data_IF_727058783809
#
_entry.id   IF_727058783809
#
_cell.length_a   1.000
_cell.length_b   1.000
_cell.length_c   1.000
_cell.angle_alpha   90.00
_cell.angle_beta   90.00
_cell.angle_gamma   90.00
#
_symmetry.space_group_name_H-M   'P 1'
#
loop_
_entity.id
_entity.type
_entity.pdbx_description
1 polymer ?
#
# COMPACT_ATOMS: atom_id res chain seq x y z
N UNK A 1 2.53 7.62 -0.23
CA UNK A 1 3.70 7.77 0.27
C UNK A 1 4.78 8.58 -0.27
N UNK A 2 5.84 9.45 0.81
CA UNK A 2 6.83 9.74 0.84
C UNK A 2 7.96 9.31 1.67
N UNK A 3 9.22 8.93 0.63
CA UNK A 3 10.25 8.69 1.10
C UNK A 3 11.86 9.26 0.97
N UNK A 4 12.64 9.55 1.47
CA UNK A 4 14.04 9.80 1.22
C UNK A 4 14.43 8.30 0.73
N UNK A 5 15.18 8.84 -0.77
CA UNK A 5 15.93 7.38 -0.70
C UNK A 5 17.31 7.59 -0.25
N UNK A 6 17.89 6.18 0.11
CA UNK A 6 19.48 5.96 0.80
C UNK A 6 20.21 6.43 -0.11
N UNK A 7 21.65 5.86 0.64
CA UNK A 7 22.51 6.66 0.09
C UNK A 7 23.01 5.46 -1.33
N UNK A 8 22.58 4.11 -1.03
CA UNK A 8 22.86 3.54 -2.27
C UNK A 8 21.74 3.53 -3.67
N UNK A 9 20.76 4.47 -3.69
CA UNK A 9 19.50 4.51 -4.35
C UNK A 9 18.51 3.58 -4.19
N UNK A 10 18.22 2.99 -2.93
CA UNK A 10 17.32 2.20 -2.46
C UNK A 10 16.43 3.10 -1.62
N UNK A 11 14.87 1.93 -1.28
CA UNK A 11 14.08 2.75 -0.42
C UNK A 11 13.25 1.68 -0.25
N UNK A 12 13.10 1.49 1.38
CA UNK A 12 12.67 0.44 2.24
C UNK A 12 10.75 1.30 1.77
N UNK A 13 10.02 -0.08 1.82
CA UNK A 13 8.71 -0.19 1.74
C UNK A 13 7.92 -1.42 2.64
N UNK A 14 7.62 -1.63 3.78
CA UNK A 14 6.87 -2.59 4.40
C UNK A 14 7.54 -3.61 4.88
N UNK A 15 8.91 -2.71 5.69
CA UNK A 15 10.02 -3.26 6.89
C UNK A 15 11.15 -3.57 5.78
N UNK A 16 12.35 -4.03 6.89
CA UNK A 16 13.26 -3.87 6.44
C UNK A 16 14.05 -4.86 5.28
N UNK A 17 13.10 -5.79 4.70
CA UNK A 17 13.58 -6.93 3.91
C UNK A 17 13.13 -6.49 2.91
N UNK A 18 11.70 -5.43 2.63
CA UNK A 18 11.54 -4.94 1.21
C UNK A 18 12.34 -4.15 0.59
N UNK A 19 13.23 -4.15 -0.02
CA UNK A 19 14.54 -2.97 -0.65
C UNK A 19 13.86 -2.48 -2.11
N UNK A 20 13.64 -1.52 -2.47
CA UNK A 20 13.59 -1.32 -3.71
C UNK A 20 14.83 -0.87 -4.36
N UNK A 21 15.06 -0.99 -5.34
CA UNK A 21 16.50 -0.06 -5.99
C UNK A 21 15.41 1.05 -7.28
N UNK A 22 16.01 2.14 -7.08
CA UNK A 22 15.23 3.70 -7.40
C UNK A 22 16.43 4.07 -8.67
N UNK A 23 17.67 3.81 -8.07
CA UNK A 23 19.22 3.95 -9.09
C UNK A 23 19.86 5.24 -7.90
N UNK A 24 21.18 5.13 -8.19
CA UNK A 24 22.06 5.84 -7.72
C UNK A 24 21.93 7.46 -8.00
N UNK A 25 21.63 7.64 -8.61
CA UNK A 25 21.42 8.69 -9.31
C UNK A 25 20.36 9.64 -8.48
N UNK A 26 19.59 8.55 -7.94
CA UNK A 26 18.53 9.71 -7.02
C UNK A 26 18.69 9.18 -5.78
N UNK A 27 20.16 8.99 -5.54
CA UNK A 27 20.48 8.77 -4.13
C UNK A 27 20.00 10.33 -3.28
N UNK A 28 19.52 10.15 -1.81
CA UNK A 28 19.42 11.57 -1.08
C UNK A 28 18.40 11.73 -1.50
N UNK A 29 17.49 11.99 -2.74
CA UNK A 29 16.53 12.56 -2.90
C UNK A 29 15.40 12.63 -2.59
N UNK A 30 14.39 12.91 -2.40
CA UNK A 30 12.81 12.15 -2.05
C UNK A 30 11.87 11.84 -3.01
N UNK A 31 11.30 10.81 -3.01
CA UNK A 31 10.68 10.35 -4.02
C UNK A 31 8.97 10.24 -3.41
N UNK A 32 8.16 10.64 -4.27
CA UNK A 32 6.77 10.07 -4.18
C UNK A 32 6.27 8.73 -4.64
N UNK A 33 5.74 7.63 -4.02
CA UNK A 33 5.54 6.38 -4.22
C UNK A 33 4.18 6.49 -4.01
N UNK A 34 3.98 5.62 -5.50
CA UNK A 34 2.40 4.86 -5.40
C UNK A 34 2.18 3.53 -5.71
N UNK A 35 1.39 2.97 -5.28
CA UNK A 35 1.02 1.23 -5.52
C UNK A 35 0.31 1.59 -6.91
N UNK A 36 0.53 0.21 -7.44
CA UNK A 36 -0.70 0.11 -8.74
C UNK A 36 -1.21 -1.24 -8.54
N UNK A 37 -2.76 -1.10 -8.23
CA UNK A 37 -2.85 -2.56 -7.81
C UNK A 37 -3.19 -3.32 -8.77
N UNK A 38 -3.43 -2.94 -10.52
CA UNK A 38 -3.73 -3.67 -11.20
C UNK A 38 -2.32 -4.47 -11.92
N UNK A 39 -1.09 -4.51 -11.94
CA UNK A 39 -0.15 -4.91 -12.29
C UNK A 39 0.63 -5.09 -11.23
N UNK A 40 0.71 -4.97 -9.45
CA UNK A 40 0.67 -5.57 -8.41
C UNK A 40 2.73 -4.38 -8.19
N UNK A 41 2.44 -3.49 -8.74
CA UNK A 41 3.86 -2.19 -8.96
C UNK A 41 3.88 -0.88 -7.71
N UNK A 42 4.83 -0.35 -7.41
CA UNK A 42 5.31 0.43 -7.04
C UNK A 42 5.62 1.56 -8.04
N UNK A 43 5.05 2.81 -8.12
CA UNK A 43 5.89 3.63 -9.14
C UNK A 43 6.69 4.82 -7.82
N UNK A 44 7.56 5.27 -8.49
CA UNK A 44 8.79 5.91 -7.93
C UNK A 44 8.26 7.40 -8.77
N UNK A 45 8.68 8.35 -8.53
CA UNK A 45 8.45 9.32 -9.03
C UNK A 45 9.64 10.69 -8.62
N UNK A 46 10.39 11.49 -8.84
CA UNK A 46 10.82 13.18 -7.95
C UNK A 46 9.61 13.79 -7.25
N UNK A 47 9.86 14.24 -6.15
CA UNK A 47 8.59 15.44 -5.43
C UNK A 47 9.09 16.27 -6.19
N UNK A 48 10.18 16.89 -6.46
CA UNK A 48 9.86 18.24 -7.28
C UNK A 48 10.26 18.14 -8.73
N UNK A 49 10.05 17.22 -9.55
CA UNK A 49 9.90 16.80 -10.62
C UNK A 49 9.10 15.08 -11.05
N UNK A 50 7.73 15.26 -11.19
CA UNK A 50 7.10 14.19 -10.96
C UNK A 50 7.50 13.29 -12.31
N UNK A 51 8.12 13.64 -13.21
CA UNK A 51 8.78 12.37 -14.17
C UNK A 51 8.94 11.62 -13.11
N UNK A 52 8.48 9.89 -13.72
CA UNK A 52 8.17 8.49 -13.59
C UNK A 52 9.88 8.11 -13.53
N UNK A 53 10.16 8.04 -12.09
CA UNK A 53 12.00 7.78 -12.16
C UNK A 53 12.06 5.76 -12.73
N UNK A 54 11.10 5.51 -11.62
CA UNK A 54 11.05 3.69 -12.09
C UNK A 54 9.53 3.16 -11.77
N UNK A 55 9.54 2.41 -11.83
CA UNK A 55 8.46 0.95 -11.68
C UNK A 55 9.28 -0.13 -11.30
N UNK A 56 8.55 -0.83 -10.19
CA UNK A 56 8.84 -2.28 -9.34
C UNK A 56 8.08 -2.80 -9.20
N UNK A 57 8.28 -4.18 -9.23
CA UNK A 57 6.97 -5.22 -8.58
C UNK A 57 7.38 -5.08 -7.09
N UNK A 58 5.89 -5.11 -6.73
CA UNK A 58 6.01 -5.20 -4.96
C UNK A 58 6.00 -6.90 -4.33
N UNK A 59 7.35 -7.26 -4.59
CA UNK A 59 7.34 -8.42 -4.00
C UNK A 59 7.59 -8.71 -2.23
N UNK A 60 6.59 -10.03 -1.84
CA UNK A 60 6.81 -10.33 -0.61
C UNK A 60 5.70 -9.34 0.18
N UNK A 61 4.87 -8.68 -0.25
CA UNK A 61 3.71 -7.77 -0.29
C UNK A 61 2.53 -8.08 -0.56
N UNK A 62 1.74 -8.50 -0.15
CA UNK A 62 0.18 -8.39 -0.98
C UNK A 62 -0.78 -7.29 -0.78
N UNK A 63 -1.59 -7.29 -1.78
CA UNK A 63 -2.39 -6.01 -1.98
C UNK A 63 -2.65 -5.94 -0.37
N UNK A 64 -3.60 -6.78 -0.05
CA UNK A 64 -4.14 -6.70 1.47
C UNK A 64 -3.08 -6.05 2.45
N UNK A 65 -1.95 -6.36 2.71
CA UNK A 65 -0.53 -5.55 3.04
C UNK A 65 -0.33 -4.15 3.07
N UNK A 66 -0.59 -3.79 1.64
CA UNK A 66 -0.23 -2.58 1.36
C UNK A 66 -1.69 -1.49 1.53
N UNK A 67 -2.81 -2.00 1.35
CA UNK A 67 -4.07 -1.73 1.33
C UNK A 67 -4.95 -1.49 2.66
N UNK A 68 -4.52 -2.33 3.49
CA UNK A 68 -4.93 -2.57 5.04
C UNK A 68 -6.33 -3.31 4.82
N UNK A 69 -6.80 -3.56 3.97
CA UNK A 69 -8.04 -4.44 3.56
C UNK A 69 -8.09 -5.94 4.29
N UNK A 70 -7.17 -6.48 5.09
CA UNK A 70 -7.51 -7.74 5.95
C UNK A 70 -8.27 -8.03 5.59
N UNK A 71 -9.07 -9.27 4.99
CA UNK A 71 -10.09 -10.20 4.78
C UNK A 71 -10.46 -10.13 6.07
N UNK A 72 -11.70 -9.45 6.92
CA UNK A 72 -11.74 -9.63 8.03
C UNK A 72 -12.28 -10.95 8.60
N UNK A 73 -11.42 -12.07 8.94
CA UNK A 73 -11.83 -13.56 8.97
C UNK A 73 -13.33 -13.53 9.29
N UNK A 74 -14.16 -13.70 8.14
CA UNK A 74 -15.50 -13.74 8.30
C UNK A 74 -16.02 -14.96 9.49
N UNK A 75 -15.47 -14.77 10.62
CA UNK A 75 -16.27 -15.42 11.36
C UNK A 75 -17.98 -15.84 11.04
N UNK A 76 -18.42 -16.26 10.42
CA UNK A 76 -19.52 -16.78 10.11
C UNK A 76 -20.16 -17.40 11.15
N UNK A 77 -20.69 -16.28 12.15
CA UNK A 77 -21.47 -16.26 13.76
C UNK A 77 -23.08 -16.03 12.93
N UNK A 78 -24.08 -16.61 13.26
CA UNK A 78 -25.33 -16.64 12.93
C UNK A 78 -25.46 -15.08 13.38
N UNK A 79 -25.83 -14.00 12.62
CA UNK A 79 -26.05 -12.88 13.40
C UNK A 79 -27.25 -12.71 13.33
N UNK A 80 -27.68 -12.51 14.40
CA UNK A 80 -29.48 -12.32 14.88
C UNK A 80 -29.24 -10.52 14.67
N UNK A 81 -30.33 -10.43 13.63
CA UNK A 81 -31.06 -9.32 13.29
C UNK A 81 -31.96 -8.72 14.73
N UNK A 82 -31.45 -7.18 15.29
CA UNK A 82 -32.26 -7.10 16.21
C UNK A 82 -33.59 -7.24 15.64
N UNK A 83 -34.63 -8.03 16.48
CA UNK A 83 -36.22 -8.15 15.94
C UNK A 83 -36.16 -7.02 16.53
N UNK A 84 -37.11 -6.17 15.50
CA UNK A 84 -37.84 -4.80 15.63
C UNK A 84 -39.12 -5.45 16.32
N UNK A 85 -39.30 -4.90 17.42
CA UNK A 85 -40.92 -5.23 18.22
C UNK A 85 -41.92 -4.49 17.07
N UNK A 86 -42.86 -5.32 16.52
CA UNK A 86 -43.98 -4.88 15.75
C UNK A 86 -44.46 -4.09 16.54
N UNK A 87 -44.37 -2.52 16.43
CA UNK A 87 -45.02 -1.32 16.78
C UNK A 87 -46.18 -1.35 15.83
N UNK A 88 -47.15 -2.72 15.95
CA UNK A 88 -48.16 -1.86 15.10
C UNK A 88 -49.83 -2.38 15.99
N UNK A 89 -50.63 -1.41 15.81
CA UNK A 89 -51.82 -1.27 16.74
C UNK A 89 -51.44 0.07 17.38
N UNK A 90 -51.92 0.83 17.37
CA UNK A 90 -53.48 1.17 16.70
C UNK A 90 -54.26 2.48 17.53
#
# INVERSE_FOLDING_TARGET
>A
WTRKVGQTGQVQIGGRQNRYSVGRQFAQQQVTIRFDPMDCHFVFALVDDPEIVIKRHAYNLTAEELIGLSNPKVILVPQQLPLFPEVFKG
#
